data_IF_004197633152
#
_entry.id   IF_004197633152
#
_cell.length_a   1.000
_cell.length_b   1.000
_cell.length_c   1.000
_cell.angle_alpha   90.00
_cell.angle_beta   90.00
_cell.angle_gamma   90.00
#
_symmetry.space_group_name_H-M   'P 1'
#
loop_
_entity.id
_entity.type
_entity.pdbx_description
1 polymer ?
#
# COMPACT_ATOMS: atom_id res chain seq x y z
N UNK A 1 16.42 9.34 -5.06
CA UNK A 1 15.69 8.04 -4.03
C UNK A 1 15.39 8.85 -2.75
N UNK A 2 14.43 9.15 -2.18
CA UNK A 2 13.73 9.01 -0.91
C UNK A 2 13.99 7.95 -0.29
N UNK A 3 14.40 7.74 0.71
CA UNK A 3 15.05 6.43 1.42
C UNK A 3 13.45 6.24 1.90
N UNK A 4 12.98 5.43 1.66
CA UNK A 4 11.22 5.20 2.05
C UNK A 4 11.26 3.42 2.71
N UNK A 5 12.21 3.04 2.82
CA UNK A 5 12.70 1.89 3.73
C UNK A 5 12.24 2.06 5.18
N UNK A 6 11.30 2.54 5.90
CA UNK A 6 11.15 2.20 7.27
C UNK A 6 10.60 1.45 7.56
N UNK A 7 11.64 0.44 8.45
CA UNK A 7 10.35 -0.41 9.08
C UNK A 7 9.37 -0.29 10.07
N UNK A 8 8.54 -0.83 9.37
CA UNK A 8 7.21 -1.23 9.92
C UNK A 8 6.17 0.38 9.07
N UNK A 9 6.37 -0.03 8.34
CA UNK A 9 5.47 0.93 7.36
C UNK A 9 5.40 -0.06 5.59
N UNK A 10 4.25 -0.17 5.51
CA UNK A 10 4.32 -0.24 3.68
C UNK A 10 3.70 0.87 2.96
N UNK A 11 4.32 0.86 2.14
CA UNK A 11 3.87 1.29 0.64
C UNK A 11 2.67 0.72 -0.07
N UNK A 12 1.53 1.59 -0.12
CA UNK A 12 0.48 1.75 -0.79
C UNK A 12 0.25 1.90 -1.83
N UNK A 13 1.13 2.45 -2.65
CA UNK A 13 1.11 3.50 -3.75
C UNK A 13 0.77 5.26 -3.26
N UNK A 14 0.62 5.92 -4.58
CA UNK A 14 0.82 7.54 -4.45
C UNK A 14 -0.49 8.02 -4.36
N UNK A 15 -0.69 9.26 -3.68
CA UNK A 15 -1.93 10.32 -3.60
C UNK A 15 -2.25 10.31 -4.90
N UNK A 16 -3.68 10.57 -4.91
CA UNK A 16 -4.43 10.86 -6.46
C UNK A 16 -5.30 12.08 -5.94
N UNK A 17 -4.74 12.97 -6.72
CA UNK A 17 -5.71 14.45 -6.67
C UNK A 17 -6.59 13.68 -8.12
N UNK A 18 -8.44 14.17 -6.97
CA UNK A 18 -9.23 13.86 -7.81
C UNK A 18 -9.84 14.98 -8.54
N UNK A 19 -9.58 16.58 -8.14
CA UNK A 19 -9.64 17.69 -9.13
C UNK A 19 -8.85 17.57 -10.37
N UNK A 20 -7.58 17.49 -10.13
CA UNK A 20 -6.50 17.99 -10.87
C UNK A 20 -6.08 16.28 -12.24
N UNK A 21 -6.82 15.64 -11.63
CA UNK A 21 -6.61 13.85 -12.13
C UNK A 21 -5.37 13.51 -12.41
N UNK A 22 -4.41 13.41 -11.30
CA UNK A 22 -3.40 13.69 -11.30
C UNK A 22 -2.60 12.42 -10.21
N UNK A 23 -1.91 11.83 -10.67
CA UNK A 23 -0.76 10.92 -8.97
C UNK A 23 0.14 11.78 -9.33
N UNK A 24 -0.38 12.30 -7.29
CA UNK A 24 0.92 13.37 -7.05
C UNK A 24 1.70 12.30 -6.56
N UNK A 25 3.66 13.27 -6.27
CA UNK A 25 4.48 12.58 -5.73
C UNK A 25 4.54 11.94 -4.32
N UNK A 26 3.75 12.15 -3.23
CA UNK A 26 3.11 12.10 -2.11
C UNK A 26 3.33 10.22 -2.27
N UNK A 27 3.53 9.62 -1.19
CA UNK A 27 3.60 8.42 -0.82
C UNK A 27 2.51 7.77 0.01
N UNK A 28 1.56 6.96 -0.24
CA UNK A 28 0.44 6.26 0.58
C UNK A 28 1.36 5.62 1.63
N UNK A 29 1.51 5.69 2.73
CA UNK A 29 2.56 4.99 3.74
C UNK A 29 2.11 4.50 4.81
N UNK A 30 1.35 3.22 5.03
CA UNK A 30 0.42 2.57 5.70
C UNK A 30 1.27 1.93 7.52
N UNK A 31 0.48 2.20 8.18
CA UNK A 31 1.51 1.40 9.70
C UNK A 31 1.45 -0.17 9.67
N UNK A 32 2.63 -0.84 9.05
CA UNK A 32 2.15 -2.47 8.83
C UNK A 32 1.46 -3.05 10.90
N UNK A 33 1.62 -1.99 11.73
CA UNK A 33 1.08 -2.74 12.93
C UNK A 33 -0.44 -2.75 13.14
N UNK A 34 -1.26 -2.01 12.17
CA UNK A 34 -2.91 -1.58 11.82
C UNK A 34 -3.57 -2.61 11.06
N UNK A 35 -2.68 -3.46 10.24
CA UNK A 35 -2.53 -4.27 9.27
C UNK A 35 -2.58 -5.39 11.02
N UNK A 36 -3.97 -5.59 11.45
CA UNK A 36 -3.50 -7.05 12.80
C UNK A 36 -3.98 -8.51 12.11
N UNK A 37 -4.95 -8.53 12.36
CA UNK A 37 -5.36 -9.93 11.63
C UNK A 37 -6.03 -10.43 10.95
N UNK A 38 -6.93 -9.15 10.15
CA UNK A 38 -7.69 -9.57 9.46
C UNK A 38 -7.91 -8.28 8.54
N UNK A 39 -7.60 -8.33 7.06
CA UNK A 39 -8.20 -7.24 5.77
C UNK A 39 -9.31 -7.80 5.09
N UNK A 40 -9.72 -6.89 4.38
CA UNK A 40 -10.82 -6.49 3.39
C UNK A 40 -10.49 -5.59 2.47
N UNK A 41 -10.51 -6.64 1.20
CA UNK A 41 -10.37 -5.61 0.07
C UNK A 41 -11.51 -5.50 -0.75
N UNK A 42 -12.47 -4.50 -1.03
CA UNK A 42 -13.30 -4.29 -2.03
C UNK A 42 -13.49 -3.75 -3.02
N UNK A 43 -14.06 -4.05 -4.06
CA UNK A 43 -13.68 -3.61 -5.47
C UNK A 43 -14.40 -4.59 -6.41
N UNK A 44 -14.55 -3.96 -7.74
CA UNK A 44 -15.39 -4.48 -9.23
C UNK A 44 -14.20 -5.59 -9.29
N UNK A 45 -14.48 -6.40 -10.33
CA UNK A 45 -13.52 -7.05 -11.12
C UNK A 45 -13.01 -6.06 -12.04
N UNK A 46 -11.05 -6.36 -11.61
CA UNK A 46 -10.84 -5.72 -13.08
C UNK A 46 -9.81 -4.04 -12.13
N UNK A 47 -10.60 -3.90 -10.81
CA UNK A 47 -10.08 -3.12 -10.21
C UNK A 47 -8.81 -2.67 -8.89
N UNK A 48 -8.04 -3.39 -10.00
CA UNK A 48 -6.36 -4.39 -9.22
C UNK A 48 -6.37 -4.89 -7.75
N UNK A 49 -7.69 -5.48 -6.93
CA UNK A 49 -7.56 -5.91 -6.09
C UNK A 49 -6.71 -7.33 -5.72
N UNK A 50 -6.48 -7.75 -7.00
CA UNK A 50 -5.30 -8.80 -6.63
C UNK A 50 -4.39 -8.19 -6.65
N UNK A 51 -3.44 -7.03 -7.18
CA UNK A 51 -2.59 -6.42 -7.14
C UNK A 51 -2.69 -5.89 -6.05
N UNK A 52 -3.12 -5.27 -5.32
CA UNK A 52 -3.13 -4.43 -3.99
C UNK A 52 -2.98 -5.46 -3.02
N UNK A 53 -3.60 -6.57 -2.99
CA UNK A 53 -3.16 -7.59 -2.19
C UNK A 53 -1.82 -7.86 -2.21
N UNK A 54 -1.42 -8.41 -3.96
CA UNK A 54 0.48 -9.17 -3.80
C UNK A 54 1.45 -7.62 -3.28
N UNK A 55 1.10 -6.73 -3.84
CA UNK A 55 1.87 -5.59 -2.95
C UNK A 55 2.01 -5.84 -1.33
N UNK A 56 0.93 -5.68 -0.50
CA UNK A 56 0.59 -5.60 0.55
C UNK A 56 1.16 -7.08 1.32
N UNK A 57 1.65 -8.01 0.70
CA UNK A 57 2.15 -9.40 0.89
C UNK A 57 4.08 -9.43 1.05
N UNK A 58 3.38 -8.32 -0.67
CA UNK A 58 5.51 -8.43 -0.69
C UNK A 58 6.35 -6.76 0.49
N UNK A 59 5.40 -6.10 1.02
CA UNK A 59 5.52 -5.35 2.06
C UNK A 59 5.99 -5.65 3.38
N UNK A 60 5.02 -6.87 3.79
CA UNK A 60 5.51 -7.78 4.79
C UNK A 60 6.11 -8.31 4.91
N UNK A 61 6.59 -9.08 3.35
CA UNK A 61 7.91 -9.87 3.61
C UNK A 61 9.12 -9.11 3.51
N UNK A 62 9.00 -7.57 3.13
CA UNK A 62 10.00 -6.86 3.07
C UNK A 62 10.36 -6.65 4.41
N UNK A 63 9.70 -6.33 5.42
CA UNK A 63 9.46 -6.26 6.40
C UNK A 63 9.53 -7.24 7.70
N UNK A 64 9.63 -8.54 7.07
CA UNK A 64 10.09 -9.81 7.62
C UNK A 64 9.00 -10.22 8.94
N UNK A 65 7.68 -9.71 8.24
CA UNK A 65 6.40 -9.99 8.89
C UNK A 65 5.90 -11.45 8.29
N UNK A 66 5.97 -12.41 8.88
CA UNK A 66 5.48 -13.90 8.46
C UNK A 66 4.09 -13.95 8.04
#
# INVERSE_FOLDING_TARGET
>A
MRDFEKLGVFYLGKEYDLEEKRIKDELVLYKSKDLTTHAVIIGMTGSGKTGLGIGIIEEAAIDNIP
#
